data_IF_739443585537
#
_entry.id   IF_739443585537
#
_cell.length_a   1.000
_cell.length_b   1.000
_cell.length_c   1.000
_cell.angle_alpha   90.00
_cell.angle_beta   90.00
_cell.angle_gamma   90.00
#
_symmetry.space_group_name_H-M   'P 1'
#
loop_
_entity.id
_entity.type
_entity.pdbx_description
1 polymer ?
#
# COMPACT_ATOMS: atom_id res chain seq x y z
N UNK A 1 9.05 -5.68 3.70
CA UNK A 1 8.78 -4.55 2.51
C UNK A 1 8.41 -3.43 2.67
N UNK A 2 9.48 -2.29 2.74
CA UNK A 2 9.19 -1.46 3.34
C UNK A 2 8.07 -0.34 3.28
N UNK A 3 8.06 0.29 1.43
CA UNK A 3 6.91 0.63 1.19
C UNK A 3 5.66 0.46 1.36
N UNK A 4 5.31 -0.91 1.74
CA UNK A 4 4.18 -1.62 1.91
C UNK A 4 4.08 -1.14 3.47
N UNK A 5 4.92 -1.44 4.43
CA UNK A 5 4.43 -1.44 5.46
C UNK A 5 4.48 0.04 5.98
N UNK A 6 5.12 1.09 5.05
CA UNK A 6 4.89 2.92 5.28
C UNK A 6 3.48 3.61 4.49
N UNK A 7 2.73 2.43 3.63
CA UNK A 7 1.79 2.60 3.26
C UNK A 7 0.94 2.00 3.89
N UNK A 8 1.00 0.69 4.64
CA UNK A 8 0.17 0.02 6.07
C UNK A 8 -0.18 1.14 6.95
N UNK A 9 1.54 1.88 7.33
CA UNK A 9 1.17 2.85 8.55
C UNK A 9 0.49 4.01 8.24
N UNK A 10 1.02 4.32 7.13
CA UNK A 10 0.23 5.43 7.04
C UNK A 10 -1.58 5.29 6.39
N UNK A 11 -2.06 4.40 6.00
CA UNK A 11 -3.44 3.73 6.36
C UNK A 11 -3.99 3.74 8.02
N UNK A 12 -3.01 3.09 8.49
CA UNK A 12 -3.64 2.88 10.05
C UNK A 12 -3.60 4.40 10.79
N UNK A 13 -3.23 5.67 10.16
CA UNK A 13 -3.44 6.97 10.03
C UNK A 13 -5.02 7.81 9.81
N UNK A 14 -5.63 6.46 9.08
CA UNK A 14 -7.04 6.98 8.76
C UNK A 14 -6.78 7.81 7.00
N UNK A 15 -4.87 7.42 6.79
CA UNK A 15 -5.43 8.49 5.21
C UNK A 15 -4.72 7.60 4.29
N UNK A 16 -4.98 7.81 3.06
CA UNK A 16 -4.43 7.11 1.58
C UNK A 16 -3.41 8.61 1.00
N UNK A 17 -2.36 8.52 0.71
CA UNK A 17 -1.87 9.41 0.01
C UNK A 17 -2.64 10.20 -1.59
N UNK A 18 -3.39 9.15 -2.19
CA UNK A 18 -3.79 9.69 -3.36
C UNK A 18 -3.35 10.14 -4.59
N UNK A 19 -1.97 10.24 -4.52
CA UNK A 19 -0.88 10.54 -5.92
C UNK A 19 0.08 9.02 -5.59
N UNK A 20 0.10 7.97 -4.83
CA UNK A 20 0.88 6.93 -4.86
C UNK A 20 1.35 6.55 -6.10
N UNK A 21 3.05 6.76 -6.22
CA UNK A 21 3.50 6.70 -7.36
C UNK A 21 5.12 6.95 -6.84
N UNK A 22 6.03 5.64 -8.32
CA UNK A 22 7.78 5.61 -7.93
C UNK A 22 8.46 7.57 -7.48
N UNK A 23 7.68 8.20 -8.28
CA UNK A 23 8.08 9.56 -7.96
C UNK A 23 8.20 10.10 -6.76
N UNK A 24 7.61 9.88 -6.10
CA UNK A 24 6.90 10.20 -4.87
C UNK A 24 7.38 9.48 -3.27
N UNK A 25 8.55 8.60 -3.91
CA UNK A 25 8.92 7.44 -2.79
C UNK A 25 10.36 7.81 -2.45
N UNK A 26 10.92 8.47 -1.65
CA UNK A 26 12.53 8.20 -1.45
C UNK A 26 13.01 7.18 -0.68
N UNK A 27 14.11 7.09 -1.44
CA UNK A 27 14.92 5.67 -0.81
C UNK A 27 16.02 5.91 -0.25
N UNK A 28 16.75 6.39 0.64
CA UNK A 28 17.81 6.09 1.26
C UNK A 28 18.74 5.42 2.16
N UNK A 29 19.57 4.16 1.19
CA UNK A 29 20.14 3.08 1.82
C UNK A 29 18.72 2.17 1.72
N UNK A 30 18.68 1.75 3.04
CA UNK A 30 17.68 1.06 3.67
C UNK A 30 16.37 1.91 4.05
N UNK A 31 16.47 2.77 4.08
CA UNK A 31 15.35 3.89 4.57
C UNK A 31 13.88 4.58 3.19
N UNK A 32 12.79 4.43 3.37
CA UNK A 32 11.91 4.91 3.20
C UNK A 32 11.27 5.58 3.34
N UNK A 33 10.57 6.79 2.84
CA UNK A 33 9.87 7.84 2.90
C UNK A 33 9.04 8.12 1.85
N UNK A 34 7.69 8.54 1.66
CA UNK A 34 6.62 9.26 1.37
C UNK A 34 6.45 10.59 1.07
N UNK A 35 6.69 11.18 0.26
CA UNK A 35 6.72 12.49 -0.05
C UNK A 35 5.52 13.22 -0.71
N UNK A 36 5.35 14.20 -0.79
CA UNK A 36 3.96 15.45 -1.76
C UNK A 36 2.58 14.44 -1.38
N UNK A 37 2.22 14.91 -0.42
CA UNK A 37 0.71 14.64 0.04
C UNK A 37 -0.12 15.71 -0.14
N UNK A 38 0.18 16.28 -1.39
CA UNK A 38 -0.45 17.46 -1.68
C UNK A 38 -2.33 16.92 -2.06
N UNK A 39 -2.11 15.68 -2.81
CA UNK A 39 -3.74 15.23 -2.98
C UNK A 39 -3.53 13.85 -1.72
N UNK A 40 -3.82 13.91 -0.76
CA UNK A 40 -4.07 13.41 0.47
C UNK A 40 -5.93 13.01 0.53
N UNK A 41 -6.14 11.57 0.98
CA UNK A 41 -7.59 11.58 1.05
C UNK A 41 -7.48 11.23 2.62
N UNK A 42 -8.67 11.17 3.40
CA UNK A 42 -8.96 10.64 4.78
C UNK A 42 -9.77 9.49 4.50
N UNK A 43 -8.79 8.31 5.38
CA UNK A 43 -9.59 6.76 4.64
C UNK A 43 -10.06 6.40 6.16
N UNK A 44 -11.44 6.29 6.21
CA UNK A 44 -12.15 5.80 7.18
C UNK A 44 -12.88 4.42 6.89
N UNK A 45 -11.90 3.55 7.45
CA UNK A 45 -11.93 1.89 7.17
C UNK A 45 -11.66 0.85 8.28
N UNK A 46 -13.34 0.36 8.91
CA UNK A 46 -13.17 -0.49 9.91
C UNK A 46 -12.09 -1.78 10.41
N UNK A 47 -11.33 -1.75 8.98
CA UNK A 47 -10.80 -3.08 8.47
C UNK A 47 -9.47 -3.20 9.98
N UNK A 48 -9.49 -3.78 10.92
CA UNK A 48 -8.37 -4.36 11.53
C UNK A 48 -7.59 -5.50 11.46
N UNK A 49 -7.43 -5.08 9.58
CA UNK A 49 -6.37 -5.83 8.95
C UNK A 49 -4.63 -5.47 9.25
N UNK A 50 -4.06 -6.12 10.36
CA UNK A 50 -2.73 -6.37 10.15
C UNK A 50 -2.22 -6.69 8.87
N UNK A 51 -2.07 -5.65 7.68
CA UNK A 51 -1.46 -5.65 6.70
C UNK A 51 -0.18 -6.90 6.64
N UNK A 52 -0.26 -8.35 7.06
CA UNK A 52 0.72 -8.87 7.16
C UNK A 52 1.11 -9.20 5.35
N UNK A 53 2.10 -8.43 4.68
CA UNK A 53 2.58 -8.08 3.67
C UNK A 53 3.53 -9.40 2.58
N UNK A 54 3.53 -10.27 4.17
CA UNK A 54 4.26 -11.64 3.65
C UNK A 54 3.81 -12.71 2.23
N UNK A 55 3.07 -12.08 1.94
CA UNK A 55 1.61 -12.94 0.83
C UNK A 55 2.11 -12.00 -0.42
N UNK A 56 3.95 -11.96 -0.24
CA UNK A 56 4.01 -10.46 -1.14
C UNK A 56 4.77 -11.48 -2.61
N UNK A 57 5.31 -10.78 -3.56
CA UNK A 57 5.84 -10.37 -4.95
C UNK A 57 5.59 -12.00 -5.08
N UNK A 58 5.28 -12.06 -6.67
CA UNK A 58 4.85 -13.65 -6.79
C UNK A 58 3.99 -14.50 -6.38
N UNK A 59 3.10 -14.09 -5.27
CA UNK A 59 1.79 -15.20 -5.30
C UNK A 59 0.71 -14.98 -5.70
N UNK A 60 0.09 -15.85 -5.82
CA UNK A 60 -1.03 -15.48 -6.35
C UNK A 60 -1.97 -14.73 -5.99
N UNK A 61 -2.45 -13.37 -6.79
CA UNK A 61 -3.30 -11.96 -6.24
C UNK A 61 -3.98 -12.92 -5.41
N UNK A 62 -4.37 -12.01 -3.91
CA UNK A 62 -5.52 -12.36 -3.21
C UNK A 62 -6.61 -11.95 -3.08
N UNK A 63 -7.93 -12.26 -2.69
CA UNK A 63 -9.46 -12.01 -3.02
C UNK A 63 -9.34 -10.22 -2.32
N UNK A 64 -10.17 -9.34 -2.99
CA UNK A 64 -10.01 -8.40 -2.59
C UNK A 64 -10.53 -8.13 -1.22
N UNK A 65 -11.97 -8.97 -1.00
CA UNK A 65 -12.92 -9.05 -0.14
C UNK A 65 -11.88 -9.56 1.26
N UNK A 66 -11.14 -10.48 0.94
CA UNK A 66 -9.98 -11.23 2.41
C UNK A 66 -9.21 -10.37 2.90
N UNK A 67 -8.34 -9.44 1.70
CA UNK A 67 -7.32 -8.52 1.84
C UNK A 67 -7.26 -7.55 2.88
N UNK A 68 -8.98 -6.99 3.19
CA UNK A 68 -9.32 -6.27 4.27
C UNK A 68 -9.65 -4.29 3.86
N UNK A 69 -8.79 -4.31 3.07
CA UNK A 69 -8.51 -2.78 2.30
C UNK A 69 -8.75 -2.77 0.67
N UNK A 70 -10.01 -2.50 0.40
CA UNK A 70 -9.94 -2.22 -1.40
C UNK A 70 -9.09 -1.42 -2.05
N UNK A 71 -8.48 -0.21 -1.28
CA UNK A 71 -7.95 0.72 -2.06
C UNK A 71 -6.64 0.48 -1.61
N UNK A 72 -6.34 0.09 -0.60
CA UNK A 72 -4.39 -0.54 -0.67
C UNK A 72 -4.35 -1.48 -1.51
N UNK A 73 -5.11 -2.68 -1.60
CA UNK A 73 -5.60 -3.82 -2.79
C UNK A 73 -5.38 -2.87 -3.83
N UNK A 74 -6.05 -2.17 -4.09
CA UNK A 74 -5.73 -1.62 -5.43
C UNK A 74 -4.41 -1.01 -5.99
N UNK A 75 -3.99 -0.14 -4.69
CA UNK A 75 -2.17 0.41 -5.11
C UNK A 75 -1.71 -0.82 -5.38
N UNK A 76 -1.46 -2.07 -4.45
CA UNK A 76 -0.46 -3.21 -4.71
C UNK A 76 -0.65 -3.95 -5.70
N UNK A 77 -1.87 -4.23 -6.53
CA UNK A 77 -2.49 -4.51 -7.90
C UNK A 77 -1.81 -4.11 -8.81
N UNK A 78 -1.98 -2.54 -8.78
CA UNK A 78 -2.21 -1.60 -10.11
C UNK A 78 -0.29 -0.64 -10.11
N UNK A 79 -0.27 -0.11 -8.90
CA UNK A 79 0.89 0.68 -9.09
C UNK A 79 2.03 0.08 -8.51
N UNK A 80 1.74 -1.03 -7.58
CA UNK A 80 2.91 -1.51 -7.25
C UNK A 80 3.35 -3.06 -8.22
N UNK A 81 2.35 -3.56 -9.00
CA UNK A 81 2.62 -5.01 -9.40
C UNK A 81 2.73 -6.03 -9.01
N UNK A 82 2.87 -6.15 -7.71
CA UNK A 82 3.47 -7.19 -6.46
C UNK A 82 2.68 -8.57 -6.79
N UNK A 83 1.79 -8.92 -7.79
CA UNK A 83 1.38 -9.90 -7.81
C UNK A 83 1.72 -10.52 -9.40
N UNK A 84 1.45 -11.61 -9.90
CA UNK A 84 1.47 -12.16 -10.97
C UNK A 84 -0.01 -12.28 -11.49
N UNK A 85 -0.43 -11.53 -12.47
CA UNK A 85 -1.35 -11.66 -13.59
C UNK A 85 -2.01 -13.29 -13.77
N UNK A 86 -2.86 -13.92 -13.04
CA UNK A 86 -2.84 -15.12 -13.38
C UNK A 86 -3.34 -15.61 -15.19
#
# INVERSE_FOLDING_TARGET
MKILESLAELHRCGLHHGDFAERNVLVNGNEVRLIDFDIHEYHDCDCEATFEFRLGVGKPMPDATKFGCPALWEICRSDMGIWEST
#
